data_IF_479543596599
#
_entry.id   IF_479543596599
#
_cell.length_a   1.000
_cell.length_b   1.000
_cell.length_c   1.000
_cell.angle_alpha   90.00
_cell.angle_beta   90.00
_cell.angle_gamma   90.00
#
_symmetry.space_group_name_H-M   'P 1'
#
loop_
_entity.id
_entity.type
_entity.pdbx_description
1 polymer ?
#
# COMPACT_ATOMS: atom_id res chain seq x y z
N UNK A 1 -32.90 25.30 -5.06
CA UNK A 1 -32.11 25.03 -3.53
C UNK A 1 -31.84 23.59 -3.19
N UNK A 2 -30.97 22.54 -3.14
CA UNK A 2 -30.56 21.80 -2.64
C UNK A 2 -29.85 22.09 -1.36
N UNK A 3 -30.34 21.38 0.09
CA UNK A 3 -29.11 21.49 1.32
C UNK A 3 -28.02 21.16 0.84
N UNK A 4 -27.33 21.50 1.57
CA UNK A 4 -26.21 20.86 1.67
C UNK A 4 -26.47 19.57 2.46
N UNK A 5 -25.95 18.23 2.72
CA UNK A 5 -26.37 17.37 3.48
C UNK A 5 -25.38 17.70 4.63
N UNK A 6 -25.34 17.48 6.00
CA UNK A 6 -24.73 17.37 7.32
C UNK A 6 -22.97 16.06 6.73
N UNK A 7 -22.26 16.68 6.78
CA UNK A 7 -21.14 16.15 7.15
C UNK A 7 -21.12 14.76 7.82
N UNK A 8 -21.29 15.31 9.07
CA UNK A 8 -21.25 14.41 10.25
C UNK A 8 -22.55 13.17 9.83
N UNK A 9 -23.79 13.65 8.99
CA UNK A 9 -24.67 12.39 8.90
C UNK A 9 -24.19 11.34 7.83
N UNK A 10 -23.22 12.63 6.86
CA UNK A 10 -22.61 11.33 6.02
C UNK A 10 -22.03 10.50 6.24
N UNK A 11 -20.64 11.00 7.49
CA UNK A 11 -19.72 9.93 7.71
C UNK A 11 -20.91 8.81 8.63
N UNK A 12 -21.82 9.62 9.76
CA UNK A 12 -22.31 8.14 10.03
C UNK A 12 -23.19 7.00 9.06
N UNK A 13 -23.65 7.77 8.21
CA UNK A 13 -24.25 7.05 6.58
C UNK A 13 -23.24 6.13 6.58
N UNK A 14 -21.90 6.45 6.11
CA UNK A 14 -20.74 5.77 5.80
C UNK A 14 -20.04 4.63 6.56
N UNK A 15 -20.26 4.97 8.15
CA UNK A 15 -19.65 3.82 8.72
C UNK A 15 -20.92 2.99 9.22
N UNK A 16 -22.35 2.81 9.45
CA UNK A 16 -23.31 2.21 8.88
C UNK A 16 -22.63 1.30 7.68
N UNK A 17 -22.67 1.71 6.80
CA UNK A 17 -22.37 1.11 5.44
C UNK A 17 -21.25 -0.11 5.44
N UNK A 18 -20.39 0.42 5.75
CA UNK A 18 -19.03 -0.56 6.40
C UNK A 18 -19.42 -1.69 7.30
N UNK A 19 -20.16 -1.36 8.58
CA UNK A 19 -20.14 -2.57 9.38
C UNK A 19 -21.55 -3.68 8.78
N UNK A 20 -22.14 -2.87 7.43
CA UNK A 20 -23.05 -3.46 6.77
C UNK A 20 -22.17 -4.77 5.57
N UNK A 21 -21.09 -4.21 4.96
CA UNK A 21 -20.51 -4.65 3.93
C UNK A 21 -19.29 -5.91 4.38
N UNK A 22 -19.19 -5.35 5.76
CA UNK A 22 -18.41 -6.31 6.19
C UNK A 22 -18.93 -7.49 6.61
N UNK A 23 -20.14 -7.53 7.13
CA UNK A 23 -20.88 -8.49 7.56
C UNK A 23 -21.47 -9.46 6.57
N UNK A 24 -21.63 -8.24 5.34
CA UNK A 24 -22.07 -9.06 3.97
C UNK A 24 -20.97 -10.00 3.69
N UNK A 25 -19.78 -9.35 3.65
CA UNK A 25 -18.39 -10.24 3.38
C UNK A 25 -17.99 -11.09 3.91
N UNK A 26 -18.45 -11.21 5.53
CA UNK A 26 -17.60 -12.42 6.27
C UNK A 26 -18.93 -13.15 5.98
N UNK A 27 -20.26 -13.38 5.52
CA UNK A 27 -21.48 -14.34 5.10
C UNK A 27 -20.78 -14.46 3.92
N UNK A 28 -20.11 -13.76 2.91
CA UNK A 28 -19.76 -14.31 1.61
C UNK A 28 -18.66 -15.37 2.10
N UNK A 29 -18.05 -14.84 2.68
CA UNK A 29 -16.24 -15.59 2.75
C UNK A 29 -16.96 -17.48 3.59
N UNK A 30 -17.97 -17.08 4.71
CA UNK A 30 -18.44 -18.46 5.34
C UNK A 30 -19.41 -19.17 3.95
N UNK A 31 -19.66 -18.76 3.43
CA UNK A 31 -20.54 -19.66 2.38
C UNK A 31 -19.83 -20.29 1.19
N UNK A 32 -18.75 -19.56 0.54
CA UNK A 32 -17.96 -20.05 -0.28
C UNK A 32 -16.96 -20.79 0.40
N UNK A 33 -16.25 -20.85 1.54
CA UNK A 33 -15.28 -22.03 2.01
C UNK A 33 -16.05 -23.14 2.72
N UNK A 34 -17.21 -22.85 2.85
CA UNK A 34 -17.92 -23.76 4.14
C UNK A 34 -17.61 -23.65 5.20
N UNK A 35 -17.47 -22.76 5.46
CA UNK A 35 -16.66 -22.10 7.43
C UNK A 35 -18.16 -21.98 7.68
N UNK A 36 -18.08 -22.37 9.25
CA UNK A 36 -19.31 -21.80 10.49
C UNK A 36 -18.65 -20.28 10.62
N UNK A 37 -17.53 -20.14 11.08
CA UNK A 37 -17.21 -19.05 11.23
C UNK A 37 -16.42 -18.04 10.47
N UNK A 38 -16.60 -16.51 9.87
CA UNK A 38 -15.02 -15.64 9.28
C UNK A 38 -13.86 -15.95 10.15
N UNK A 39 -13.42 -16.25 11.24
CA UNK A 39 -12.47 -16.23 11.88
C UNK A 39 -11.64 -17.65 11.26
N UNK A 40 -12.05 -18.64 10.91
CA UNK A 40 -11.58 -19.98 10.38
C UNK A 40 -11.09 -19.82 9.07
N UNK A 41 -11.34 -18.65 8.45
CA UNK A 41 -10.75 -18.59 7.14
C UNK A 41 -9.61 -18.68 6.89
N UNK A 42 -8.44 -17.80 7.58
CA UNK A 42 -7.50 -17.44 7.61
C UNK A 42 -6.58 -19.02 8.38
N UNK A 43 -7.09 -19.68 9.15
CA UNK A 43 -6.24 -20.99 8.88
C UNK A 43 -7.00 -21.96 8.36
N UNK A 44 -7.83 -21.95 7.49
CA UNK A 44 -8.35 -22.83 6.66
C UNK A 44 -7.58 -22.65 5.09
N UNK A 45 -7.57 -21.45 4.68
CA UNK A 45 -6.79 -21.22 3.66
C UNK A 45 -4.99 -21.51 4.20
N UNK A 46 -4.22 -21.24 4.89
CA UNK A 46 -3.20 -21.91 5.15
C UNK A 46 -3.05 -23.24 5.17
N UNK A 47 -3.86 -23.90 5.69
CA UNK A 47 -3.89 -25.42 6.45
C UNK A 47 -4.33 -26.05 4.54
N UNK A 48 -4.94 -25.53 4.03
CA UNK A 48 -5.31 -26.29 2.85
C UNK A 48 -4.70 -25.87 1.65
N UNK A 49 -2.95 -25.17 1.56
CA UNK A 49 -2.66 -24.65 0.50
C UNK A 49 -3.32 -23.55 -0.69
N UNK A 50 -4.57 -23.05 -0.13
CA UNK A 50 -5.25 -22.06 -0.73
C UNK A 50 -5.20 -21.15 -1.66
N UNK A 51 -5.05 -20.51 -2.65
CA UNK A 51 -4.72 -19.36 -3.09
C UNK A 51 -5.26 -18.19 -2.36
N UNK A 52 -4.03 -17.55 -1.91
CA UNK A 52 -4.32 -16.38 -1.34
C UNK A 52 -5.34 -14.84 -1.73
N UNK A 53 -5.02 -15.06 -3.24
CA UNK A 53 -6.32 -14.39 -4.18
C UNK A 53 -7.05 -15.27 -5.07
N UNK A 54 -8.09 -14.72 -5.56
CA UNK A 54 -8.73 -15.13 -6.42
C UNK A 54 -10.01 -14.62 -6.88
N UNK A 55 -11.27 -15.22 -6.94
CA UNK A 55 -12.71 -15.13 -7.35
C UNK A 55 -13.61 -15.69 -6.96
N UNK A 56 -14.48 -15.38 -6.14
CA UNK A 56 -15.23 -15.58 -5.97
C UNK A 56 -16.48 -16.90 -6.50
N UNK A 57 -16.64 -17.98 -6.42
CA UNK A 57 -17.52 -18.76 -7.76
C UNK A 57 -18.76 -17.77 -7.96
N UNK A 58 -18.96 -17.68 -9.41
CA UNK A 58 -20.26 -17.17 -10.03
C UNK A 58 -20.44 -15.17 -9.14
N UNK A 59 -19.43 -14.60 -9.38
CA UNK A 59 -19.52 -13.32 -8.64
C UNK A 59 -18.45 -12.57 -9.14
N UNK A 60 -18.36 -11.13 -9.39
CA UNK A 60 -17.76 -10.46 -9.33
C UNK A 60 -16.47 -9.94 -9.01
N UNK A 61 -16.36 -10.61 -7.34
CA UNK A 61 -15.78 -10.09 -6.41
C UNK A 61 -14.92 -11.02 -6.25
N UNK A 62 -13.57 -10.50 -6.35
CA UNK A 62 -12.42 -10.82 -5.94
C UNK A 62 -11.59 -10.98 -4.65
N UNK A 63 -11.28 -11.32 -4.70
CA UNK A 63 -10.42 -11.24 -2.78
C UNK A 63 -9.04 -11.45 -2.85
N UNK A 64 -7.81 -10.28 -1.80
CA UNK A 64 -6.99 -11.09 -1.79
C UNK A 64 -6.84 -11.12 0.20
N UNK A 65 -5.58 -11.41 0.07
CA UNK A 65 -5.56 -11.78 1.64
C UNK A 65 -4.39 -11.00 2.32
N UNK A 66 -4.17 -10.37 3.10
CA UNK A 66 -2.90 -9.83 3.74
C UNK A 66 -3.01 -9.60 4.97
N UNK A 67 -2.02 -9.86 5.55
CA UNK A 67 -1.49 -10.41 6.95
C UNK A 67 -2.58 -11.00 7.83
N UNK A 68 -3.30 -10.50 8.58
CA UNK A 68 -4.79 -10.80 9.10
C UNK A 68 -5.74 -10.27 8.60
N UNK A 69 -5.87 -10.03 7.64
CA UNK A 69 -7.14 -9.09 7.13
C UNK A 69 -7.34 -9.62 5.31
N UNK A 70 -8.17 -8.95 4.66
CA UNK A 70 -9.10 -9.64 3.55
C UNK A 70 -9.34 -8.09 2.91
N UNK A 71 -9.25 -8.07 1.64
CA UNK A 71 -9.28 -6.60 0.64
C UNK A 71 -10.68 -7.84 -0.69
N UNK A 72 -12.19 -7.58 -0.41
CA UNK A 72 -12.81 -8.01 -1.72
C UNK A 72 -13.04 -6.90 -1.88
N UNK A 73 -12.93 -6.72 -3.63
CA UNK A 73 -13.29 -5.92 -4.39
C UNK A 73 -13.74 -6.22 -6.36
N UNK A 74 -14.25 -5.58 -6.92
CA UNK A 74 -14.43 -5.44 -8.49
C UNK A 74 -13.22 -4.69 -9.07
N UNK A 75 -13.07 -5.19 -10.09
CA UNK A 75 -12.06 -4.83 -11.29
C UNK A 75 -12.27 -3.30 -10.90
N UNK A 76 -10.96 -2.73 -10.62
CA UNK A 76 -10.32 -1.34 -10.94
C UNK A 76 -11.35 -0.26 -9.74
N UNK A 77 -10.93 -1.31 -8.19
CA UNK A 77 -11.00 -0.71 -7.26
C UNK A 77 -12.56 -0.13 -7.02
N UNK A 78 -13.90 -0.60 -7.78
CA UNK A 78 -14.67 -0.61 -7.67
C UNK A 78 -15.94 -1.10 -6.10
N UNK A 79 -16.29 -0.54 -5.50
CA UNK A 79 -17.13 -1.43 -4.20
C UNK A 79 -16.30 -2.35 -3.43
N UNK A 80 -17.01 -2.99 -2.23
CA UNK A 80 -16.55 -3.97 -1.70
C UNK A 80 -15.76 -3.10 -0.52
N UNK A 81 -14.65 -4.28 -0.04
CA UNK A 81 -14.42 -3.86 1.91
C UNK A 81 -13.26 -4.32 1.61
N UNK A 82 -12.34 -3.59 2.75
CA UNK A 82 -10.96 -4.37 3.31
C UNK A 82 -10.94 -4.09 4.96
N UNK A 83 -11.18 -4.78 5.60
CA UNK A 83 -10.82 -5.20 7.07
C UNK A 83 -9.50 -6.48 7.59
N UNK A 84 -9.49 -5.95 8.61
CA UNK A 84 -9.03 -7.35 9.27
C UNK A 84 -9.85 -7.66 10.58
N UNK A 85 -9.16 -9.37 10.45
CA UNK A 85 -10.39 -10.19 11.60
C UNK A 85 -10.02 -10.15 12.93
N UNK A 86 -9.04 -9.54 13.47
CA UNK A 86 -8.84 -9.07 14.81
C UNK A 86 -9.49 -7.20 14.81
N UNK A 87 -9.65 -6.77 14.06
CA UNK A 87 -10.28 -5.56 14.21
C UNK A 87 -11.49 -5.31 14.07
N UNK A 88 -12.70 -4.99 14.79
CA UNK A 88 -13.68 -5.63 14.83
C UNK A 88 -14.37 -4.40 14.15
N UNK A 89 -13.82 -2.81 14.87
CA UNK A 89 -14.13 -1.77 14.12
C UNK A 89 -13.60 -1.14 13.46
N UNK A 90 -14.37 -0.03 12.55
CA UNK A 90 -13.58 0.72 11.73
C UNK A 90 -13.02 2.10 11.97
N UNK A 91 -11.70 2.29 11.40
CA UNK A 91 -10.72 3.34 11.78
C UNK A 91 -10.49 4.40 10.95
N UNK A 92 -10.26 5.71 11.05
CA UNK A 92 -10.28 6.72 9.68
C UNK A 92 -9.64 6.16 8.52
N UNK A 93 -8.39 5.42 8.17
CA UNK A 93 -8.51 5.17 6.85
C UNK A 93 -8.54 4.20 6.30
N UNK A 94 -9.62 2.98 6.71
CA UNK A 94 -10.12 2.06 6.39
C UNK A 94 -11.69 2.85 5.63
N UNK A 95 -12.24 3.41 6.46
CA UNK A 95 -13.61 4.30 5.98
C UNK A 95 -13.51 4.99 5.22
N UNK A 96 -12.34 5.64 5.15
CA UNK A 96 -11.88 6.63 3.63
C UNK A 96 -11.52 5.53 2.51
N UNK A 97 -10.65 4.50 2.87
CA UNK A 97 -10.96 3.56 1.30
C UNK A 97 -11.87 3.11 0.75
N UNK A 98 -13.16 2.58 2.06
CA UNK A 98 -14.41 2.04 1.69
C UNK A 98 -14.94 3.25 1.32
N UNK A 99 -14.73 4.39 1.51
CA UNK A 99 -15.55 5.50 1.07
C UNK A 99 -15.13 5.48 -0.89
N UNK A 100 -13.98 5.55 -0.98
CA UNK A 100 -13.31 5.92 -2.31
C UNK A 100 -14.21 4.16 -3.18
N UNK A 101 -14.10 3.60 -2.65
CA UNK A 101 -14.46 1.95 -3.38
C UNK A 101 -15.81 2.16 -3.53
N UNK A 102 -16.88 2.77 -2.59
CA UNK A 102 -18.27 3.00 -2.78
C UNK A 102 -18.49 4.41 -4.06
N UNK A 103 -17.46 4.87 -3.78
CA UNK A 103 -17.72 6.57 -5.19
C UNK A 103 -17.22 5.66 -6.62
N UNK A 104 -16.53 5.10 -6.14
CA UNK A 104 -16.43 4.09 -7.53
C UNK A 104 -16.93 3.58 -7.94
N UNK A 105 -17.24 2.88 -7.31
CA UNK A 105 -19.14 1.72 -7.71
C UNK A 105 -20.37 2.56 -8.17
N UNK A 106 -20.24 3.76 -7.90
CA UNK A 106 -21.52 4.59 -7.92
C UNK A 106 -22.53 4.39 -6.64
N UNK A 107 -22.18 3.62 -5.77
CA UNK A 107 -22.84 3.52 -4.50
C UNK A 107 -23.40 4.23 -3.33
N UNK A 108 -22.47 5.35 -3.61
CA UNK A 108 -22.79 6.53 -2.83
C UNK A 108 -22.03 8.04 -3.94
N UNK A 109 -23.06 8.64 -4.06
CA UNK A 109 -22.87 10.10 -4.89
C UNK A 109 -21.40 11.06 -4.61
N UNK A 110 -20.98 11.29 -5.56
CA UNK A 110 -20.27 12.24 -5.87
C UNK A 110 -20.11 13.52 -5.71
N UNK A 111 -21.54 13.96 -5.44
CA UNK A 111 -21.88 15.10 -5.15
C UNK A 111 -21.82 15.85 -3.37
N UNK A 112 -22.03 14.24 -2.98
CA UNK A 112 -22.13 14.48 -1.31
C UNK A 112 -20.61 14.45 -0.46
N UNK A 113 -20.00 13.55 -1.18
CA UNK A 113 -18.88 12.54 -0.47
C UNK A 113 -17.61 13.47 -1.14
N UNK A 114 -17.55 13.89 -2.40
CA UNK A 114 -16.16 14.61 -2.86
C UNK A 114 -15.82 15.49 -2.18
N UNK A 115 -16.36 16.65 -1.54
CA UNK A 115 -16.29 17.68 -0.38
C UNK A 115 -14.89 16.91 0.00
N UNK A 116 -15.54 16.18 1.63
CA UNK A 116 -15.46 15.57 2.49
C UNK A 116 -13.93 14.63 1.64
N UNK A 117 -13.53 13.84 0.79
CA UNK A 117 -12.73 13.39 -0.02
C UNK A 117 -11.19 14.74 -0.01
N UNK A 118 -11.61 15.90 -0.49
CA UNK A 118 -11.00 16.72 -1.06
C UNK A 118 -10.60 17.81 -0.09
N UNK A 119 -11.15 17.90 1.05
CA UNK A 119 -10.91 18.89 2.54
C UNK A 119 -10.54 17.56 3.92
N UNK A 120 -9.33 17.27 3.83
CA UNK A 120 -8.82 16.67 5.09
C UNK A 120 -9.52 17.25 6.39
N UNK A 121 -9.44 18.51 7.07
CA UNK A 121 -9.87 19.14 8.05
C UNK A 121 -11.67 19.03 8.15
N UNK A 122 -12.03 19.34 6.74
CA UNK A 122 -13.92 18.60 7.05
C UNK A 122 -13.77 17.18 7.16
N UNK A 123 -13.27 16.95 6.84
CA UNK A 123 -12.97 14.75 6.83
C UNK A 123 -12.81 14.58 8.43
N UNK A 124 -11.68 15.47 8.79
CA UNK A 124 -11.43 15.19 10.04
C UNK A 124 -12.25 15.79 11.32
N UNK A 125 -12.70 16.86 11.02
CA UNK A 125 -14.09 17.03 11.85
C UNK A 125 -15.03 16.41 12.03
N UNK A 126 -15.52 16.21 10.48
CA UNK A 126 -16.91 15.15 10.46
C UNK A 126 -16.86 13.77 11.38
N UNK A 127 -15.55 13.23 11.22
CA UNK A 127 -15.46 12.40 11.69
C UNK A 127 -15.88 12.06 13.30
N UNK A 128 -14.64 13.06 13.76
CA UNK A 128 -14.96 13.63 15.48
C UNK A 128 -15.89 13.58 15.78
N UNK A 129 -17.30 14.72 14.85
CA UNK A 129 -18.69 14.90 15.47
C UNK A 129 -19.20 13.56 15.27
N UNK A 130 -18.82 12.44 14.55
CA UNK A 130 -19.45 11.13 14.42
C UNK A 130 -19.11 9.58 14.93
N UNK A 131 -18.76 10.13 16.11
CA UNK A 131 -17.93 9.47 17.07
C UNK A 131 -17.20 8.51 16.72
N UNK A 132 -16.73 8.24 15.56
CA UNK A 132 -15.81 7.16 14.73
C UNK A 132 -14.27 8.07 15.92
N UNK A 133 -13.64 6.88 16.69
CA UNK A 133 -12.96 7.27 18.02
C UNK A 133 -11.28 7.60 17.12
N UNK A 134 -10.80 8.78 17.67
CA UNK A 134 -10.05 9.01 16.86
C UNK A 134 -8.64 8.28 17.67
N UNK A 135 -8.71 7.18 16.91
CA UNK A 135 -7.14 7.34 16.39
C UNK A 135 -6.70 8.13 15.21
N UNK A 136 -6.10 9.42 15.67
CA UNK A 136 -5.45 9.84 14.92
C UNK A 136 -5.07 8.82 13.43
N UNK A 137 -4.86 9.36 12.74
CA UNK A 137 -4.32 8.92 11.56
C UNK A 137 -2.86 8.28 12.05
N UNK A 138 -2.70 6.84 11.93
CA UNK A 138 -1.33 6.69 12.60
C UNK A 138 -0.24 7.13 12.14
N UNK A 139 0.06 7.53 12.90
CA UNK A 139 1.30 8.43 12.92
C UNK A 139 1.87 6.93 12.23
N UNK A 140 2.81 7.04 10.78
CA UNK A 140 3.56 5.80 10.55
C UNK A 140 4.32 5.88 11.47
N UNK A 141 4.11 4.79 11.98
CA UNK A 141 5.40 4.22 13.19
C UNK A 141 5.23 3.17 13.44
N UNK A 142 4.68 2.55 12.45
CA UNK A 142 3.93 0.60 12.39
C UNK A 142 3.81 0.81 11.18
N UNK A 143 4.28 1.51 10.53
CA UNK A 143 4.91 0.92 8.93
C UNK A 143 5.88 1.62 8.38
N UNK A 144 6.15 2.82 9.11
CA UNK A 144 7.24 3.30 8.89
C UNK A 144 8.85 2.64 9.19
N UNK A 145 8.45 1.25 9.05
CA UNK A 145 9.93 0.47 9.42
C UNK A 145 10.99 0.23 8.32
N UNK A 146 10.62 0.75 7.20
CA UNK A 146 11.69 1.01 5.49
C UNK A 146 12.09 2.36 5.35
N UNK A 147 11.68 3.24 5.62
CA UNK A 147 12.27 5.06 5.45
C UNK A 147 12.34 6.02 6.68
N UNK A 148 12.29 5.58 7.57
CA UNK A 148 12.58 6.82 8.84
C UNK A 148 13.75 6.40 9.70
N UNK A 149 15.03 6.84 9.99
CA UNK A 149 15.55 8.32 9.93
C UNK A 149 17.05 8.30 9.13
N UNK A 150 17.44 7.53 8.68
CA UNK A 150 18.62 7.95 8.10
C UNK A 150 18.85 7.28 6.56
N UNK A 151 17.82 7.53 5.61
CA UNK A 151 18.41 7.22 4.31
C UNK A 151 18.25 8.28 3.95
N UNK A 152 19.19 8.81 2.59
CA UNK A 152 19.40 10.19 2.41
C UNK A 152 18.24 10.34 1.15
N UNK A 153 17.78 11.59 1.06
CA UNK A 153 16.45 12.11 0.71
C UNK A 153 17.08 13.19 -1.10
N UNK A 154 16.86 12.89 -1.70
CA UNK A 154 16.49 14.44 -2.92
C UNK A 154 15.84 15.01 -2.64
N UNK A 155 16.03 16.11 -2.99
CA UNK A 155 15.25 17.56 -2.75
C UNK A 155 14.95 17.42 -4.37
N UNK A 156 13.10 17.47 -5.04
CA UNK A 156 13.38 17.99 -6.11
C UNK A 156 12.38 19.46 -5.97
N UNK A 157 12.94 20.43 -7.18
CA UNK A 157 12.10 21.95 -7.00
C UNK A 157 11.88 22.57 -8.28
N UNK A 158 11.11 21.54 -8.75
CA UNK A 158 10.19 22.26 -10.41
C UNK A 158 8.59 21.68 -10.17
N UNK A 159 7.89 22.02 -11.00
CA UNK A 159 6.37 21.61 -11.34
C UNK A 159 5.54 22.53 -10.55
N UNK A 160 4.39 21.73 -9.63
CA UNK A 160 3.27 22.44 -8.97
C UNK A 160 3.92 23.02 -7.98
N UNK A 161 5.04 22.25 -6.50
CA UNK A 161 5.27 22.14 -5.68
C UNK A 161 6.82 21.20 -5.83
N UNK A 162 7.46 21.41 -4.66
CA UNK A 162 8.49 20.93 -4.23
C UNK A 162 8.29 19.61 -3.51
N UNK A 163 9.40 18.37 -3.56
CA UNK A 163 9.40 17.73 -2.95
C UNK A 163 10.54 16.86 -2.77
N UNK A 164 10.61 16.49 -1.49
CA UNK A 164 11.74 15.61 -1.39
C UNK A 164 11.03 13.72 -1.57
N UNK A 165 12.13 13.10 -1.75
CA UNK A 165 12.11 11.61 -2.44
C UNK A 165 13.23 10.60 -1.95
N UNK A 166 12.93 9.45 -1.13
CA UNK A 166 13.91 8.33 -1.28
C UNK A 166 13.48 7.10 -1.80
N UNK A 167 14.41 6.43 -2.32
CA UNK A 167 13.91 5.23 -3.14
C UNK A 167 14.56 3.68 -2.72
N UNK A 168 14.28 2.93 -2.60
CA UNK A 168 15.03 1.27 -2.29
C UNK A 168 14.44 0.52 -3.16
N UNK A 169 15.80 -0.45 -3.44
CA UNK A 169 15.09 -1.87 -4.83
C UNK A 169 14.63 -2.97 -3.47
N UNK A 170 13.77 -3.48 -3.57
CA UNK A 170 13.18 -5.07 -2.83
C UNK A 170 13.11 -5.92 -3.57
N UNK A 171 13.69 -7.27 -3.37
CA UNK A 171 13.49 -8.36 -4.19
C UNK A 171 13.01 -9.29 -3.33
N UNK A 172 11.65 -10.11 -3.24
CA UNK A 172 11.44 -10.77 -2.76
C UNK A 172 11.09 -12.05 -3.61
N UNK A 173 11.52 -13.24 -2.93
CA UNK A 173 11.08 -14.36 -4.01
C UNK A 173 11.04 -16.11 -2.51
N UNK A 174 10.23 -16.93 -3.65
CA UNK A 174 10.13 -17.89 -2.06
C UNK A 174 11.03 -18.41 -1.50
N UNK A 175 12.25 -18.46 -2.04
CA UNK A 175 12.95 -19.20 -1.38
C UNK A 175 15.15 -18.71 -2.06
N UNK A 176 15.19 -17.97 -2.46
CA UNK A 176 16.32 -17.25 -3.08
C UNK A 176 17.29 -17.02 -1.87
N UNK A 177 18.53 -17.33 -2.25
CA UNK A 177 19.62 -17.02 -1.33
C UNK A 177 19.53 -15.65 -1.38
N UNK A 178 19.61 -14.69 -0.33
CA UNK A 178 19.83 -12.99 -0.91
C UNK A 178 21.37 -13.13 -1.20
N UNK A 179 22.26 -13.60 -1.14
CA UNK A 179 23.97 -13.75 -1.31
C UNK A 179 24.00 -13.86 -2.97
N UNK A 180 23.27 -14.98 -3.25
CA UNK A 180 23.31 -14.95 -4.91
C UNK A 180 22.72 -13.40 -5.80
N UNK A 181 21.83 -12.91 -5.44
CA UNK A 181 21.23 -11.32 -5.52
C UNK A 181 22.42 -10.63 -5.39
N UNK A 182 22.72 -10.63 -4.64
CA UNK A 182 23.99 -9.20 -4.12
C UNK A 182 25.25 -9.82 -5.08
N UNK A 183 25.63 -11.01 -5.48
CA UNK A 183 26.95 -11.75 -6.30
C UNK A 183 26.35 -11.01 -7.57
N UNK A 184 25.15 -11.42 -8.41
CA UNK A 184 24.74 -11.07 -9.36
C UNK A 184 24.32 -9.60 -9.92
N UNK A 185 24.04 -8.81 -8.88
CA UNK A 185 23.86 -7.08 -8.88
C UNK A 185 24.89 -6.82 -8.94
N UNK A 186 25.50 -7.03 -7.92
CA UNK A 186 27.20 -6.25 -8.12
C UNK A 186 27.06 -5.41 -7.06
N UNK A 187 25.44 -5.26 -6.44
CA UNK A 187 24.96 -3.84 -5.46
C UNK A 187 24.76 -4.77 -3.47
N UNK A 188 25.43 -3.80 -2.77
CA UNK A 188 25.52 -4.20 -1.25
C UNK A 188 24.11 -3.93 -0.88
N UNK A 189 23.82 -5.09 -0.09
CA UNK A 189 22.10 -4.98 0.50
C UNK A 189 21.99 -4.25 1.50
N UNK A 190 21.21 -3.02 1.91
CA UNK A 190 20.76 -2.92 3.36
C UNK A 190 19.96 -3.23 3.89
N UNK A 191 19.66 -4.40 3.76
CA UNK A 191 18.87 -5.46 4.76
C UNK A 191 18.62 -6.97 3.88
N UNK A 192 18.60 -7.91 4.36
CA UNK A 192 18.58 -9.18 3.82
C UNK A 192 17.76 -9.94 5.08
N UNK A 193 16.78 -11.37 4.33
CA UNK A 193 16.83 -12.37 5.43
C UNK A 193 16.39 -13.53 4.38
N UNK A 194 16.71 -14.79 4.77
CA UNK A 194 16.38 -15.88 3.99
C UNK A 194 14.86 -16.46 4.46
N UNK A 195 14.52 -17.60 3.67
CA UNK A 195 13.28 -18.57 3.75
C UNK A 195 14.03 -19.30 4.72
N UNK A 196 12.85 -19.38 5.80
CA UNK A 196 13.24 -20.82 6.81
C UNK A 196 14.18 -19.68 7.75
N UNK A 197 14.73 -18.55 7.41
CA UNK A 197 15.80 -18.65 8.78
C UNK A 197 14.85 -17.58 10.07
N UNK A 198 15.46 -18.15 11.18
CA UNK A 198 14.63 -17.54 12.28
C UNK A 198 14.24 -16.31 12.33
N UNK A 199 13.18 -15.36 12.45
CA UNK A 199 12.84 -13.88 12.61
C UNK A 199 13.33 -13.23 13.65
N UNK A 200 14.27 -11.92 13.53
CA UNK A 200 14.89 -11.85 14.50
C UNK A 200 13.74 -11.00 15.43
N UNK A 201 12.85 -10.41 15.11
CA UNK A 201 12.00 -9.74 16.11
C UNK A 201 10.82 -10.51 16.65
N UNK A 202 10.81 -11.83 16.24
CA UNK A 202 9.26 -12.54 16.62
C UNK A 202 10.54 -14.15 16.95
N UNK A 203 10.53 -14.38 18.32
CA UNK A 203 10.68 -15.98 19.03
C UNK A 203 10.03 -16.73 18.64
N UNK A 204 10.86 -17.73 17.86
CA UNK A 204 9.81 -18.97 17.41
C UNK A 204 9.30 -18.81 15.63
N UNK A 205 9.23 -17.82 15.39
CA UNK A 205 9.13 -17.56 14.20
C UNK A 205 10.52 -17.98 13.14
N UNK A 206 10.12 -18.22 11.54
CA UNK A 206 10.87 -18.23 10.64
C UNK A 206 10.18 -17.25 9.31
N UNK A 207 10.77 -16.87 8.64
CA UNK A 207 10.80 -15.80 7.41
C UNK A 207 10.25 -16.98 6.56
N UNK A 208 8.91 -16.42 6.07
CA UNK A 208 8.18 -17.71 5.13
C UNK A 208 8.77 -17.10 3.62
N UNK A 209 9.11 -17.00 3.50
CA UNK A 209 10.29 -16.25 1.92
C UNK A 209 11.32 -15.29 2.23
N UNK A 210 12.31 -15.12 1.16
CA UNK A 210 13.84 -14.39 0.90
C UNK A 210 13.44 -12.91 0.93
N UNK A 211 13.60 -12.14 1.54
CA UNK A 211 13.97 -10.85 1.51
C UNK A 211 15.45 -10.19 1.44
N UNK A 212 15.35 -9.27 -0.24
CA UNK A 212 16.43 -8.50 -0.48
C UNK A 212 16.47 -6.87 -0.83
N UNK A 213 16.94 -6.18 -0.11
CA UNK A 213 16.88 -4.98 0.00
C UNK A 213 18.28 -4.20 0.03
N UNK A 214 17.59 -2.89 -1.11
CA UNK A 214 19.00 -2.31 -0.84
C UNK A 214 18.38 -0.41 -0.96
N UNK A 215 19.31 0.59 -1.08
CA UNK A 215 18.95 1.79 -0.79
C UNK A 215 19.91 2.22 -2.26
N UNK A 216 18.43 2.91 -3.18
CA UNK A 216 18.83 3.28 -4.26
C UNK A 216 19.27 4.98 -4.12
N UNK A 217 20.54 5.35 -5.01
CA UNK A 217 21.38 6.88 -4.66
C UNK A 217 20.22 7.20 -5.27
N UNK A 218 20.18 8.82 -4.82
CA UNK A 218 19.07 9.70 -5.09
C UNK A 218 20.26 11.02 -5.29
N UNK A 219 19.87 12.05 -6.32
CA UNK A 219 20.60 13.26 -6.10
C UNK A 219 19.72 14.43 -6.17
N UNK A 220 19.50 15.41 -5.53
CA UNK A 220 18.99 16.62 -6.03
C UNK A 220 18.89 17.07 -6.93
N UNK A 221 18.09 17.31 -7.49
CA UNK A 221 17.51 18.41 -8.85
C UNK A 221 17.23 17.34 -9.29
N UNK A 222 16.71 15.88 -9.29
CA UNK A 222 16.37 15.12 -10.39
C UNK A 222 15.15 14.90 -10.25
N UNK A 223 14.23 14.96 -11.30
CA UNK A 223 12.89 14.62 -10.92
C UNK A 223 12.66 13.26 -10.92
N UNK A 224 10.95 12.66 -10.46
CA UNK A 224 10.90 10.80 -10.50
C UNK A 224 11.59 10.07 -11.59
N UNK A 225 10.90 10.86 -12.91
CA UNK A 225 11.63 10.54 -14.22
C UNK A 225 12.99 9.85 -14.67
N UNK A 226 13.67 10.70 -14.26
CA UNK A 226 15.33 10.89 -14.25
C UNK A 226 15.56 10.07 -13.83
N UNK A 227 15.33 10.11 -12.35
CA UNK A 227 15.93 8.70 -11.22
C UNK A 227 15.81 7.30 -12.04
N UNK A 228 14.42 7.25 -11.97
CA UNK A 228 14.03 6.17 -12.91
C UNK A 228 14.88 5.49 -14.02
N UNK A 229 15.31 6.48 -15.42
CA UNK A 229 16.19 5.98 -15.93
C UNK A 229 17.35 5.71 -15.68
N UNK A 230 17.94 6.40 -14.35
CA UNK A 230 18.94 5.84 -13.65
C UNK A 230 19.34 4.44 -13.21
N UNK A 231 18.05 4.32 -12.62
CA UNK A 231 18.04 2.22 -12.39
C UNK A 231 17.45 1.70 -13.65
N UNK A 232 16.90 2.29 -14.55
CA UNK A 232 16.81 1.37 -15.30
C UNK A 232 17.87 1.15 -16.13
N UNK A 233 19.04 2.47 -16.65
CA UNK A 233 20.22 2.26 -17.01
C UNK A 233 21.55 1.34 -15.62
N UNK A 234 20.78 1.05 -14.78
CA UNK A 234 21.65 0.52 -13.89
C UNK A 234 21.43 -1.12 -13.63
N UNK A 235 19.82 -1.76 -13.90
CA UNK A 235 19.33 -2.73 -13.89
C UNK A 235 19.00 -3.53 -15.33
N UNK A 236 19.65 -2.79 -16.49
CA UNK A 236 19.07 -3.64 -17.68
C UNK A 236 20.43 -4.40 -17.60
N UNK A 237 21.60 -4.22 -17.61
CA UNK A 237 22.44 -5.35 -17.96
C UNK A 237 22.29 -6.48 -16.95
N UNK A 238 21.13 -6.69 -16.47
CA UNK A 238 20.95 -7.73 -15.09
C UNK A 238 19.51 -8.16 -15.84
N UNK A 239 19.10 -7.87 -17.12
CA UNK A 239 17.50 -8.19 -17.56
C UNK A 239 17.11 -10.01 -17.27
N UNK A 240 18.32 -10.57 -17.54
CA UNK A 240 17.89 -12.21 -17.91
C UNK A 240 18.07 -12.39 -16.45
N UNK A 241 18.62 -12.22 -15.28
CA UNK A 241 18.28 -12.69 -13.87
C UNK A 241 17.21 -12.06 -13.14
N UNK A 242 16.70 -10.53 -13.95
CA UNK A 242 15.38 -10.60 -12.81
C UNK A 242 14.28 -10.97 -13.91
N UNK A 243 14.50 -11.18 -14.76
CA UNK A 243 13.48 -12.38 -15.72
C UNK A 243 13.32 -13.57 -14.97
N UNK A 244 14.26 -14.14 -14.32
CA UNK A 244 14.16 -15.51 -13.75
C UNK A 244 13.50 -15.36 -12.75
N UNK A 245 13.95 -14.26 -11.92
CA UNK A 245 13.17 -14.28 -10.42
C UNK A 245 11.91 -14.08 -10.49
N UNK A 246 11.00 -13.29 -11.44
CA UNK A 246 10.22 -13.30 -11.62
C UNK A 246 9.31 -14.40 -12.04
N UNK A 247 9.76 -15.11 -13.49
CA UNK A 247 9.72 -16.86 -13.85
C UNK A 247 9.14 -17.43 -12.44
N UNK A 248 10.24 -17.38 -11.37
CA UNK A 248 9.79 -18.37 -10.38
C UNK A 248 9.31 -18.06 -8.76
N UNK A 249 8.72 -17.16 -9.45
CA UNK A 249 7.78 -16.49 -8.20
C UNK A 249 7.88 -15.47 -7.57
N UNK A 250 9.03 -14.83 -7.57
CA UNK A 250 9.63 -13.54 -7.01
C UNK A 250 9.66 -12.55 -7.55
N UNK A 251 8.98 -11.18 -6.55
CA UNK A 251 8.70 -9.99 -7.29
C UNK A 251 9.89 -9.01 -7.16
N UNK A 252 10.27 -8.03 -7.63
CA UNK A 252 10.97 -6.55 -7.78
C UNK A 252 10.10 -5.82 -7.88
N UNK A 253 10.49 -4.79 -7.05
CA UNK A 253 9.59 -4.01 -6.58
C UNK A 253 10.65 -2.71 -6.41
N UNK A 254 10.42 -1.44 -6.86
CA UNK A 254 11.29 0.14 -6.79
C UNK A 254 10.60 0.62 -6.29
N UNK A 255 10.38 0.97 -4.47
CA UNK A 255 9.92 1.21 -3.70
C UNK A 255 10.21 3.30 -3.88
N UNK A 256 9.30 4.23 -3.79
CA UNK A 256 9.49 5.47 -3.53
C UNK A 256 8.73 5.98 -3.04
N UNK A 257 9.31 6.73 -1.97
CA UNK A 257 8.97 7.87 -0.76
C UNK A 257 8.56 8.71 -1.25
N UNK A 258 7.56 9.74 -1.42
CA UNK A 258 7.74 10.69 -1.90
C UNK A 258 7.05 11.90 -0.63
N UNK A 259 7.78 12.76 -0.19
CA UNK A 259 7.67 13.84 0.73
C UNK A 259 7.30 15.03 0.03
N UNK A 260 5.77 15.83 0.38
CA UNK A 260 5.28 16.87 -0.15
C UNK A 260 4.55 17.49 0.87
N UNK A 261 4.32 19.13 1.32
CA UNK A 261 3.63 19.78 1.36
C UNK A 261 2.43 19.63 1.72
N UNK A 262 2.14 19.69 -0.02
CA UNK A 262 0.84 19.85 -1.01
C UNK A 262 1.30 18.64 -2.36
N UNK A 263 -0.08 18.95 -3.23
CA UNK A 263 0.08 17.93 -4.59
C UNK A 263 1.40 18.00 -4.99
N UNK A 264 2.26 17.10 -5.67
CA UNK A 264 3.36 17.21 -6.70
C UNK A 264 2.53 16.57 -7.32
N UNK A 265 3.09 17.01 -9.00
CA UNK A 265 2.95 16.55 -9.71
C UNK A 265 4.07 15.33 -11.02
N UNK A 266 3.86 14.33 -11.18
CA UNK A 266 5.23 14.12 -11.95
C UNK A 266 4.35 13.14 -12.97
N UNK A 267 5.02 13.60 -14.59
CA UNK A 267 4.93 12.76 -15.62
C UNK A 267 5.27 11.58 -16.02
N UNK A 268 5.30 10.31 -15.96
CA UNK A 268 5.97 9.03 -16.59
C UNK A 268 5.79 9.04 -17.82
N UNK A 269 6.68 9.04 -19.10
CA UNK A 269 6.49 8.62 -19.79
C UNK A 269 6.29 7.20 -20.32
N UNK A 270 5.48 6.90 -21.27
CA UNK A 270 5.32 5.60 -21.40
C UNK A 270 6.42 4.64 -22.07
N UNK A 271 7.26 5.39 -22.34
CA UNK A 271 8.56 4.65 -22.48
C UNK A 271 9.47 4.13 -21.55
N UNK A 272 9.47 4.58 -20.34
CA UNK A 272 9.56 4.82 -19.04
C UNK A 272 9.11 3.45 -18.37
N UNK A 273 8.11 3.88 -18.71
CA UNK A 273 7.23 2.93 -17.97
C UNK A 273 7.22 1.13 -19.17
N UNK A 274 7.15 1.09 -20.27
CA UNK A 274 7.56 0.09 -20.58
C UNK A 274 9.44 -0.70 -20.27
N UNK A 275 9.60 0.39 -20.13
CA UNK A 275 11.25 -0.35 -19.49
C UNK A 275 11.32 -1.00 -18.53
N UNK A 276 10.94 -0.30 -17.41
CA UNK A 276 10.45 -1.05 -15.84
C UNK A 276 9.59 -2.37 -16.42
N UNK A 277 8.60 -2.29 -16.90
CA UNK A 277 8.28 -3.42 -17.31
C UNK A 277 9.31 -4.89 -17.91
N UNK A 278 9.55 -4.31 -18.78
CA UNK A 278 10.68 -5.06 -19.72
C UNK A 278 11.76 -6.03 -18.78
N UNK A 279 12.30 -4.85 -17.72
CA UNK A 279 12.60 -5.41 -16.31
C UNK A 279 12.46 -6.32 -15.42
N UNK A 280 10.66 -5.78 -15.46
CA UNK A 280 9.87 -6.60 -14.27
C UNK A 280 9.76 -6.61 -13.18
N UNK A 281 10.12 -4.77 -13.15
CA UNK A 281 10.25 -3.57 -11.76
C UNK A 281 8.52 -3.47 -11.86
N UNK A 282 8.03 -3.36 -10.73
CA UNK A 282 7.29 -2.79 -10.08
C UNK A 282 7.31 -1.46 -9.40
N UNK A 283 6.60 -0.68 -9.88
CA UNK A 283 6.74 0.45 -8.99
C UNK A 283 6.08 0.99 -8.03
N UNK A 284 6.09 0.86 -6.84
CA UNK A 284 5.37 1.70 -5.67
C UNK A 284 5.97 2.92 -5.49
N UNK A 285 4.56 4.07 -5.15
CA UNK A 285 4.62 5.14 -4.72
C UNK A 285 3.94 5.42 -2.74
N UNK A 286 4.59 5.76 -1.51
CA UNK A 286 3.90 6.10 -0.88
C UNK A 286 4.34 7.64 -0.37
N UNK A 287 3.41 8.38 -0.67
CA UNK A 287 3.08 9.84 -0.05
C UNK A 287 2.78 10.13 1.17
N UNK A 288 4.08 10.65 1.70
CA UNK A 288 4.51 11.14 2.75
C UNK A 288 4.22 12.67 2.70
N UNK A 289 2.77 13.44 3.78
CA UNK A 289 3.17 14.87 4.02
C UNK A 289 4.13 15.32 5.15
N UNK A 290 4.81 16.41 4.39
CA UNK A 290 5.63 17.41 5.66
C UNK A 290 4.68 17.77 6.00
N UNK A 291 4.74 17.23 7.49
CA UNK A 291 4.06 17.28 8.67
C UNK A 291 5.02 18.88 9.08
N UNK A 292 4.41 20.11 9.50
CA UNK A 292 5.37 21.41 9.96
C UNK A 292 5.72 20.97 11.64
N UNK A 293 6.74 20.25 11.46
CA UNK A 293 7.30 20.04 12.54
C UNK A 293 8.80 20.19 12.66
N UNK A 294 9.45 21.26 12.46
CA UNK A 294 10.10 21.95 12.58
C UNK A 294 10.22 23.58 12.65
N UNK A 295 9.48 24.35 12.95
CA UNK A 295 9.17 25.76 13.85
C UNK A 295 9.00 25.88 15.13
N UNK A 296 10.42 25.16 15.23
CA UNK A 296 11.15 25.66 16.65
C UNK A 296 12.21 26.79 16.30
N UNK A 297 11.61 28.24 16.24
CA UNK A 297 12.08 29.05 16.17
C UNK A 297 12.52 29.69 17.44
N UNK A 298 13.54 30.06 17.71
CA UNK A 298 14.53 30.60 18.41
C UNK A 298 13.50 31.49 18.89
N UNK A 299 13.14 31.64 20.11
CA UNK A 299 12.76 32.96 20.90
C UNK A 299 13.09 32.60 22.94
#
# INVERSE_FOLDING_TARGET
MMTARDDTQLVSDLVTMWFSSRKWAEELICATFNLSSPDDFLANIRRFNKPRSGQFPNSPWHYRIHGVGIDISKPNNCGGIDFDFDKPGVDQWRLREFMVKQLNDGAIPMRWYRPLLQDPARWSAALAAAGVAGLSLPNKTQSAGECTNSMKKAKHAAGLNSFEYCATLHILHPSINPEDVTACLGIEPSRTSGAGQTDRNIPGRVYDFSHWMCELPVRDGDDLPTFLECVIALLSPHRGYLEHISDEGGEIECFIGIFADRLCDQSYPYELLASLAELRINLRFDFYKIDDAESDESN
#
